data_IF_727824317312
#
_entry.id   IF_727824317312
#
_cell.length_a   1.000
_cell.length_b   1.000
_cell.length_c   1.000
_cell.angle_alpha   90.00
_cell.angle_beta   90.00
_cell.angle_gamma   90.00
#
_symmetry.space_group_name_H-M   'P 1'
#
loop_
_entity.id
_entity.type
_entity.pdbx_description
1 polymer ?
#
# COMPACT_ATOMS: atom_id res chain seq x y z
N UNK A 1 2.93 7.79 -11.52
CA UNK A 1 3.50 6.64 -12.70
C UNK A 1 4.68 5.21 -12.68
N UNK A 2 5.96 6.17 -12.30
CA UNK A 2 6.89 5.54 -12.75
C UNK A 2 6.94 3.89 -11.18
N UNK A 3 6.47 4.83 -10.59
CA UNK A 3 6.52 3.40 -9.13
C UNK A 3 5.32 2.68 -9.44
N UNK A 4 4.76 2.70 -10.38
CA UNK A 4 2.80 1.91 -10.57
C UNK A 4 3.81 0.98 -11.44
N UNK A 5 4.56 1.21 -12.84
CA UNK A 5 5.42 0.68 -13.64
C UNK A 5 6.38 -0.30 -13.08
N UNK A 6 6.81 -0.05 -12.30
CA UNK A 6 8.07 -0.66 -11.21
C UNK A 6 7.47 -2.02 -10.39
N UNK A 7 6.22 -1.41 -9.55
CA UNK A 7 5.49 -2.06 -8.98
C UNK A 7 4.42 -3.48 -9.81
N UNK A 8 3.95 -3.19 -11.08
CA UNK A 8 3.54 -3.65 -12.28
C UNK A 8 4.64 -4.75 -12.45
N UNK A 9 5.74 -4.93 -12.95
CA UNK A 9 6.62 -4.86 -13.00
C UNK A 9 6.90 -6.50 -12.24
N UNK A 10 7.47 -5.76 -11.07
CA UNK A 10 7.92 -6.46 -10.16
C UNK A 10 6.68 -8.11 -9.35
N UNK A 11 5.67 -7.51 -9.59
CA UNK A 11 4.28 -8.21 -9.11
C UNK A 11 4.61 -9.35 -10.17
N UNK A 12 4.51 -9.25 -11.41
CA UNK A 12 4.55 -10.01 -12.71
C UNK A 12 5.85 -11.11 -12.61
N UNK A 13 7.25 -10.39 -11.92
CA UNK A 13 8.23 -11.33 -12.36
C UNK A 13 7.66 -12.60 -10.85
N UNK A 14 7.46 -11.51 -9.68
CA UNK A 14 7.73 -12.56 -8.53
C UNK A 14 6.41 -13.55 -8.84
N UNK A 15 5.27 -13.05 -9.47
CA UNK A 15 4.00 -14.36 -9.81
C UNK A 15 4.59 -15.24 -10.61
N UNK A 16 5.00 -15.10 -11.70
CA UNK A 16 5.44 -15.80 -12.86
C UNK A 16 6.42 -16.59 -12.13
N UNK A 17 7.69 -16.53 -11.27
CA UNK A 17 8.33 -17.44 -10.46
C UNK A 17 7.69 -18.42 -9.59
N UNK A 18 6.45 -18.07 -8.86
CA UNK A 18 5.85 -18.90 -8.38
C UNK A 18 4.79 -19.82 -9.21
N UNK A 19 4.66 -19.19 -10.35
CA UNK A 19 3.47 -20.35 -11.56
C UNK A 19 5.06 -21.30 -11.91
N UNK A 20 6.09 -20.90 -11.93
CA UNK A 20 7.14 -21.84 -12.49
C UNK A 20 7.48 -22.59 -11.65
N UNK A 21 7.66 -22.37 -10.41
CA UNK A 21 8.38 -22.80 -9.47
C UNK A 21 7.72 -23.40 -8.32
N UNK A 22 6.40 -23.38 -8.39
CA UNK A 22 5.37 -23.60 -7.39
C UNK A 22 6.04 -23.21 -5.84
N UNK A 23 7.02 -22.46 -5.37
CA UNK A 23 7.52 -22.12 -4.33
C UNK A 23 7.33 -20.66 -4.37
N UNK A 24 6.76 -20.23 -2.96
CA UNK A 24 6.70 -18.88 -2.45
C UNK A 24 8.03 -18.25 -2.67
N UNK A 25 8.09 -16.91 -2.76
CA UNK A 25 9.70 -16.54 -2.50
C UNK A 25 10.18 -16.55 -1.28
N UNK A 26 9.68 -16.57 -0.18
CA UNK A 26 10.30 -16.98 1.44
C UNK A 26 10.35 -18.31 1.65
N UNK A 27 9.77 -19.14 0.64
CA UNK A 27 10.66 -20.77 0.25
C UNK A 27 11.84 -20.84 0.11
N UNK A 28 11.94 -19.92 -1.78
CA UNK A 28 12.61 -19.60 -2.40
C UNK A 28 14.09 -19.36 -1.04
N UNK A 29 13.73 -18.03 -0.87
CA UNK A 29 15.07 -17.51 -0.06
C UNK A 29 15.89 -18.59 1.25
N UNK A 30 14.55 -19.25 1.79
CA UNK A 30 15.68 -20.36 3.03
C UNK A 30 15.49 -21.63 2.29
N UNK A 31 15.24 -21.96 0.86
CA UNK A 31 16.23 -22.96 0.28
C UNK A 31 16.99 -23.04 -0.59
N UNK A 32 17.40 -21.65 -1.01
CA UNK A 32 18.71 -21.54 -1.95
C UNK A 32 19.55 -20.78 -1.37
N UNK A 33 19.56 -19.92 -0.55
CA UNK A 33 20.02 -19.44 -0.08
C UNK A 33 20.95 -19.54 1.31
N UNK A 34 19.85 -19.61 2.28
CA UNK A 34 19.97 -19.75 3.49
C UNK A 34 18.74 -20.07 4.72
N UNK A 35 18.57 -20.58 5.72
CA UNK A 35 17.48 -20.70 6.66
C UNK A 35 17.32 -19.57 6.90
N UNK A 36 18.28 -18.76 8.02
CA UNK A 36 18.67 -17.70 8.77
C UNK A 36 18.25 -16.02 7.86
N UNK A 37 18.53 -16.20 6.60
CA UNK A 37 17.70 -15.47 5.60
C UNK A 37 16.28 -15.39 5.58
N UNK A 38 15.50 -16.38 5.44
CA UNK A 38 14.26 -16.60 5.58
C UNK A 38 13.68 -15.94 6.86
N UNK A 39 14.15 -15.97 8.15
CA UNK A 39 14.00 -15.87 9.45
C UNK A 39 14.03 -14.30 9.42
N UNK A 40 15.30 -13.93 9.15
CA UNK A 40 15.28 -12.28 9.11
C UNK A 40 14.22 -11.81 8.28
N UNK A 41 14.10 -11.83 6.74
CA UNK A 41 13.14 -11.33 6.33
C UNK A 41 11.88 -11.56 6.58
N UNK A 42 11.32 -12.62 7.17
CA UNK A 42 10.55 -12.64 7.73
C UNK A 42 10.17 -11.50 9.23
N UNK A 43 11.28 -11.33 9.68
CA UNK A 43 11.11 -10.71 11.03
C UNK A 43 11.24 -8.54 10.04
N UNK A 44 11.91 -8.71 9.24
CA UNK A 44 11.68 -7.41 8.59
C UNK A 44 10.33 -7.27 8.43
N UNK A 45 10.03 -7.75 7.73
CA UNK A 45 8.79 -7.87 6.82
C UNK A 45 7.78 -7.35 7.89
N UNK A 46 7.40 -8.22 9.01
CA UNK A 46 6.80 -8.12 9.77
C UNK A 46 7.11 -6.61 10.66
N UNK A 47 8.44 -6.07 10.85
CA UNK A 47 8.44 -4.88 11.70
C UNK A 47 8.15 -3.79 10.50
N UNK A 48 8.31 -3.71 9.66
CA UNK A 48 7.67 -3.29 8.42
C UNK A 48 6.84 -2.81 8.41
N UNK A 49 5.90 -3.74 7.97
CA UNK A 49 3.92 -4.06 8.45
C UNK A 49 3.79 -2.79 9.30
N UNK A 50 4.26 -3.67 10.38
CA UNK A 50 3.94 -2.57 12.38
C UNK A 50 3.97 -1.52 12.25
N UNK A 51 5.19 -1.10 11.31
CA UNK A 51 5.68 0.57 11.18
C UNK A 51 4.90 1.11 10.43
N UNK A 52 4.81 0.41 8.89
CA UNK A 52 3.19 0.82 8.16
C UNK A 52 1.91 1.43 9.00
N UNK A 53 1.33 0.80 9.32
CA UNK A 53 0.37 0.51 10.33
C UNK A 53 0.15 1.21 11.43
N UNK A 54 1.37 1.59 12.06
CA UNK A 54 1.20 2.67 12.84
C UNK A 54 1.18 3.70 12.61
N UNK A 55 2.38 4.21 11.33
CA UNK A 55 2.14 5.41 10.33
C UNK A 55 0.65 5.47 9.86
N UNK A 56 0.10 4.96 9.52
CA UNK A 56 -1.38 5.68 8.77
C UNK A 56 -2.32 5.21 10.13
N UNK A 57 -2.71 4.76 11.04
CA UNK A 57 -3.45 5.65 12.23
C UNK A 57 -2.84 6.61 12.76
N UNK A 58 -1.55 7.22 12.69
CA UNK A 58 -1.34 8.24 13.03
C UNK A 58 -1.55 9.04 12.45
N UNK A 59 -1.77 9.11 10.80
CA UNK A 59 -2.28 10.23 10.16
C UNK A 59 -3.61 10.09 10.50
N UNK A 60 -4.79 9.44 10.28
CA UNK A 60 -6.02 8.97 10.65
C UNK A 60 -6.27 9.73 12.03
N UNK A 61 -6.06 9.43 12.89
CA UNK A 61 -5.78 9.92 14.11
C UNK A 61 -5.53 11.49 14.51
N UNK A 62 -4.89 11.89 13.63
CA UNK A 62 -4.55 13.51 13.27
C UNK A 62 -5.36 13.87 12.42
N UNK A 63 -5.88 13.34 11.36
CA UNK A 63 -7.16 14.05 11.01
C UNK A 63 -8.45 14.15 11.73
N UNK A 64 -8.80 13.39 12.07
CA UNK A 64 -9.96 13.04 13.32
C UNK A 64 -9.56 14.06 14.19
N UNK A 65 -8.45 14.27 14.82
CA UNK A 65 -8.01 15.02 15.78
C UNK A 65 -8.88 17.06 15.34
N UNK A 66 -7.52 16.96 14.33
CA UNK A 66 -8.34 18.24 13.44
C UNK A 66 -9.62 18.20 12.96
N UNK A 67 -10.43 17.33 12.96
CA UNK A 67 -11.74 17.71 12.31
C UNK A 67 -12.61 17.83 14.07
N UNK A 68 -12.25 17.20 14.88
CA UNK A 68 -12.79 17.39 16.16
C UNK A 68 -12.87 18.71 16.82
N UNK A 69 -11.83 19.68 16.56
CA UNK A 69 -11.35 20.98 16.87
C UNK A 69 -13.11 21.88 16.37
N UNK A 70 -13.47 21.59 14.88
CA UNK A 70 -14.48 22.06 14.39
C UNK A 70 -15.83 21.93 15.22
N UNK A 71 -16.26 20.76 16.35
CA UNK A 71 -16.79 20.69 17.16
C UNK A 71 -16.74 20.74 18.30
N UNK A 72 -15.60 20.94 18.88
CA UNK A 72 -15.26 21.15 20.40
C UNK A 72 -14.05 21.90 20.54
N UNK A 73 -14.56 22.56 21.22
CA UNK A 73 -13.17 23.35 21.35
C UNK A 73 -12.33 22.87 22.53
N UNK A 74 -10.97 23.12 21.92
CA UNK A 74 -9.36 22.21 22.51
C UNK A 74 -9.38 20.70 21.55
N UNK A 75 -10.33 20.44 20.57
CA UNK A 75 -10.38 18.78 20.55
C UNK A 75 -10.52 17.87 21.13
N UNK A 76 -10.88 16.32 20.41
CA UNK A 76 -10.31 15.60 21.11
C UNK A 76 -8.97 15.02 20.96
N UNK A 77 -8.14 14.28 21.92
CA UNK A 77 -6.64 14.08 21.97
C UNK A 77 -7.09 13.16 20.30
N UNK A 78 -5.76 12.59 20.17
CA UNK A 78 -5.67 11.72 18.97
C UNK A 78 -5.20 10.23 19.14
N UNK A 79 -4.83 10.18 20.32
CA UNK A 79 -5.14 8.94 21.08
C UNK A 79 -6.16 7.98 21.69
N UNK A 80 -7.28 8.88 21.39
CA UNK A 80 -8.60 8.39 21.96
C UNK A 80 -9.32 7.69 20.24
N UNK A 81 -9.18 8.46 19.12
CA UNK A 81 -9.07 8.00 17.63
C UNK A 81 -7.98 6.73 17.59
N UNK A 82 -6.97 7.05 17.84
CA UNK A 82 -6.24 5.29 17.41
C UNK A 82 -6.46 4.35 18.41
N UNK A 83 -7.01 4.78 19.99
CA UNK A 83 -7.80 3.69 20.75
C UNK A 83 -8.96 3.10 20.15
N UNK A 84 -10.07 4.13 19.45
CA UNK A 84 -11.06 3.92 19.01
C UNK A 84 -11.26 2.35 17.68
N UNK A 85 -9.99 3.19 17.09
CA UNK A 85 -10.34 2.21 15.70
C UNK A 85 -9.10 0.95 15.98
N UNK A 86 -8.29 0.92 16.88
CA UNK A 86 -7.57 -0.22 17.24
C UNK A 86 -8.99 -1.15 17.97
N UNK A 87 -9.42 -0.49 18.54
CA UNK A 87 -10.80 -1.81 19.26
C UNK A 87 -11.40 -2.31 18.08
N UNK A 88 -11.88 -0.54 17.40
CA UNK A 88 -13.29 -1.75 16.26
C UNK A 88 -12.75 -2.40 15.05
N UNK A 89 -11.27 -2.50 15.24
CA UNK A 89 -10.76 -3.28 13.97
C UNK A 89 -10.70 -4.79 14.59
N UNK A 90 -10.16 -4.57 15.81
CA UNK A 90 -10.31 -6.05 16.54
C UNK A 90 -11.69 -6.63 17.21
N UNK A 91 -12.46 -5.98 17.19
CA UNK A 91 -14.19 -6.43 17.13
C UNK A 91 -14.49 -7.04 15.90
N UNK A 92 -14.12 -6.54 14.52
CA UNK A 92 -14.28 -6.99 13.48
C UNK A 92 -13.68 -8.30 13.10
N UNK A 93 -12.01 -8.78 13.35
CA UNK A 93 -11.54 -9.80 13.48
C UNK A 93 -11.58 -10.68 14.36
N UNK A 94 -12.39 -10.36 15.98
CA UNK A 94 -13.11 -11.22 16.30
C UNK A 94 -13.53 -12.56 16.11
N UNK A 95 -14.64 -12.43 15.18
CA UNK A 95 -15.72 -12.62 14.71
C UNK A 95 -15.17 -14.21 13.41
N UNK A 96 -13.69 -13.86 13.22
CA UNK A 96 -12.69 -14.72 12.42
C UNK A 96 -13.56 -14.86 10.94
N UNK A 97 -14.87 -14.31 10.58
CA UNK A 97 -15.28 -14.45 8.86
C UNK A 97 -14.24 -13.31 8.33
N UNK A 98 -13.47 -14.30 7.87
CA UNK A 98 -12.76 -13.39 6.60
C UNK A 98 -13.21 -13.00 5.40
N UNK A 99 -14.88 -13.58 5.16
CA UNK A 99 -15.51 -13.05 4.24
C UNK A 99 -16.44 -11.69 4.18
N UNK A 100 -16.91 -11.60 5.69
CA UNK A 100 -17.18 -10.47 6.18
C UNK A 100 -16.24 -9.34 5.84
N UNK A 101 -14.86 -9.17 6.60
CA UNK A 101 -14.10 -8.40 6.51
C UNK A 101 -13.78 -8.55 4.99
N UNK A 102 -13.42 -9.06 3.78
CA UNK A 102 -13.24 -9.36 2.39
C UNK A 102 -14.60 -8.19 2.00
N UNK A 103 -15.89 -9.01 2.56
CA UNK A 103 -16.33 -7.79 1.42
C UNK A 103 -16.88 -6.33 2.13
N UNK A 104 -16.44 -6.18 3.55
CA UNK A 104 -16.62 -4.46 4.34
C UNK A 104 -15.55 -3.59 3.13
N UNK A 105 -14.37 -4.11 3.23
CA UNK A 105 -13.27 -4.08 2.55
C UNK A 105 -13.55 -3.37 1.21
N UNK A 106 -14.18 -4.15 0.18
CA UNK A 106 -14.37 -3.98 -1.13
C UNK A 106 -15.31 -2.93 -1.38
N UNK A 107 -16.38 -2.50 -0.46
CA UNK A 107 -17.55 -1.61 -0.05
C UNK A 107 -16.58 -0.38 0.35
N UNK A 108 -15.75 0.02 0.69
CA UNK A 108 -15.44 0.86 1.54
C UNK A 108 -14.64 1.29 0.42
N UNK A 109 -13.64 0.48 -0.61
CA UNK A 109 -12.65 0.25 -1.80
C UNK A 109 -13.65 1.15 -2.94
N UNK A 110 -14.97 0.47 -3.15
CA UNK A 110 -15.74 1.39 -4.14
C UNK A 110 -16.54 2.19 -3.57
N UNK A 111 -16.61 2.81 -2.59
CA UNK A 111 -17.31 4.43 -1.95
C UNK A 111 -15.63 5.44 -2.39
N UNK A 112 -14.58 4.99 -1.79
CA UNK A 112 -13.28 5.59 -2.38
C UNK A 112 -13.01 6.02 -3.57
N UNK A 113 -13.27 4.96 -4.43
CA UNK A 113 -13.34 5.02 -5.70
C UNK A 113 -14.55 6.06 -6.29
N UNK A 114 -15.51 5.87 -5.88
CA UNK A 114 -16.62 6.73 -6.15
C UNK A 114 -16.63 8.12 -5.72
N UNK A 115 -15.57 8.62 -4.56
CA UNK A 115 -15.31 9.59 -4.16
C UNK A 115 -14.15 10.11 -5.44
N UNK A 116 -12.95 9.43 -5.81
CA UNK A 116 -11.73 9.94 -6.68
C UNK A 116 -12.89 10.50 -7.84
N UNK A 117 -13.82 9.71 -8.38
CA UNK A 117 -14.24 9.87 -9.49
C UNK A 117 -14.80 10.95 -9.59
N UNK A 118 -16.04 11.18 -8.39
CA UNK A 118 -16.71 12.44 -8.26
C UNK A 118 -15.64 13.84 -8.30
N UNK A 119 -14.75 13.74 -7.28
CA UNK A 119 -13.40 14.95 -7.42
C UNK A 119 -13.07 14.87 -8.46
N UNK A 120 -12.40 14.14 -9.50
CA UNK A 120 -11.88 14.52 -10.63
C UNK A 120 -12.81 15.33 -11.66
N UNK A 121 -14.18 14.46 -11.84
CA UNK A 121 -15.22 15.32 -12.59
C UNK A 121 -15.41 16.73 -12.33
N UNK A 122 -15.66 17.03 -10.51
CA UNK A 122 -15.69 18.27 -10.26
C UNK A 122 -14.86 19.48 -10.75
N UNK A 123 -13.29 18.64 -10.71
CA UNK A 123 -11.76 19.58 -10.56
C UNK A 123 -11.97 19.49 -12.14
N UNK A 124 -12.11 19.24 -13.17
CA UNK A 124 -12.31 19.02 -14.25
C UNK A 124 -10.75 19.69 -14.53
N UNK A 125 -9.43 19.11 -14.81
CA UNK A 125 -8.07 19.94 -14.85
C UNK A 125 -7.61 20.13 -16.36
N UNK A 126 -7.47 21.26 -16.44
CA UNK A 126 -7.04 20.96 -18.48
C UNK A 126 -6.30 20.41 -18.87
N UNK A 127 -6.53 19.62 -20.00
CA UNK A 127 -5.63 18.66 -20.25
C UNK A 127 -3.80 18.45 -20.17
N UNK A 128 -3.65 19.85 -20.76
CA UNK A 128 -2.25 20.17 -20.28
C UNK A 128 -1.92 20.05 -19.33
N UNK A 129 -2.66 20.59 -18.21
CA UNK A 129 -1.71 20.49 -16.86
C UNK A 129 -1.74 18.76 -16.59
N UNK A 130 -2.34 17.97 -16.99
CA UNK A 130 -2.83 16.18 -16.72
C UNK A 130 -1.44 15.38 -17.41
N UNK A 131 -0.84 16.85 -18.53
CA UNK A 131 0.64 15.81 -19.96
C UNK A 131 1.19 16.09 -18.87
N UNK A 132 1.52 17.87 -18.04
CA UNK A 132 2.91 18.45 -17.80
C UNK A 132 2.61 17.55 -16.17
N UNK A 133 1.81 16.98 -15.69
CA UNK A 133 1.97 16.78 -14.14
C UNK A 133 2.64 15.12 -14.43
N UNK A 134 2.39 14.51 -15.46
CA UNK A 134 2.31 12.93 -16.34
C UNK A 134 4.54 13.36 -16.05
N UNK A 135 4.80 14.05 -16.51
CA UNK A 135 6.34 14.41 -16.75
C UNK A 135 7.09 14.12 -15.17
N UNK A 136 7.96 13.94 -14.72
CA UNK A 136 9.02 13.57 -13.82
C UNK A 136 9.30 14.73 -13.35
N UNK A 137 9.06 15.47 -12.76
CA UNK A 137 10.04 17.43 -12.15
C UNK A 137 9.61 17.01 -10.46
N UNK A 138 11.10 17.43 -10.34
CA UNK A 138 11.46 17.52 -8.50
C UNK A 138 10.51 18.49 -8.21
N UNK A 139 9.72 18.16 -7.33
CA UNK A 139 9.18 19.73 -6.48
C UNK A 139 9.87 19.95 -5.62
N UNK A 140 9.33 21.58 -5.97
CA UNK A 140 9.88 22.55 -4.80
C UNK A 140 9.18 22.64 -3.24
N UNK A 141 9.86 22.18 -2.91
CA UNK A 141 9.33 22.23 -0.87
C UNK A 141 9.40 23.40 -0.57
N UNK A 142 8.04 24.03 -0.44
CA UNK A 142 8.24 25.38 0.35
C UNK A 142 8.73 25.61 1.76
N UNK A 143 9.62 25.96 2.38
CA UNK A 143 9.90 26.61 3.13
C UNK A 143 11.68 25.82 3.67
N UNK A 144 11.95 25.27 2.79
CA UNK A 144 13.68 25.09 2.89
C UNK A 144 14.42 26.12 1.71
N UNK A 145 14.35 27.44 2.16
CA UNK A 145 15.85 28.31 1.70
C UNK A 145 16.84 28.10 2.31
N UNK A 146 17.39 27.16 1.68
CA UNK A 146 18.89 27.18 1.96
C UNK A 146 19.79 26.02 2.01
N UNK A 147 19.02 24.37 1.88
CA UNK A 147 19.96 23.68 2.11
C UNK A 147 19.65 22.88 1.45
N UNK A 148 20.21 22.62 0.30
CA UNK A 148 20.35 21.30 -0.54
C UNK A 148 19.22 20.31 -0.73
N UNK A 149 18.44 20.05 -1.60
CA UNK A 149 16.92 18.99 -2.09
C UNK A 149 16.95 17.79 -1.20
N UNK A 150 17.58 17.88 -0.29
CA UNK A 150 17.29 16.78 1.09
C UNK A 150 15.84 16.38 1.18
N UNK A 151 14.96 17.08 1.07
CA UNK A 151 13.72 17.21 1.77
C UNK A 151 13.05 17.04 0.68
N UNK A 152 13.31 17.27 -0.51
CA UNK A 152 12.37 17.01 -1.42
C UNK A 152 12.47 15.33 -2.21
N UNK A 153 13.73 14.90 -2.27
CA UNK A 153 13.99 13.53 -2.77
C UNK A 153 13.82 12.37 -1.20
N UNK A 154 13.63 13.07 -0.04
CA UNK A 154 12.84 11.82 1.09
C UNK A 154 11.50 11.89 0.87
N UNK A 155 10.70 13.22 0.19
CA UNK A 155 9.43 13.08 -0.17
C UNK A 155 9.39 11.93 -1.33
N UNK A 156 9.88 12.31 -2.53
CA UNK A 156 10.17 11.22 -3.37
C UNK A 156 10.18 9.72 -3.05
N UNK A 157 11.17 9.63 -2.35
CA UNK A 157 12.15 8.05 -1.83
C UNK A 157 10.23 7.50 -0.78
N UNK A 158 9.86 8.55 0.20
CA UNK A 158 8.87 8.23 0.83
C UNK A 158 7.26 7.62 -0.54
N UNK A 159 7.29 8.40 -0.96
CA UNK A 159 6.25 7.86 -2.06
C UNK A 159 6.30 6.96 -3.05
N UNK A 160 7.89 6.86 -3.26
CA UNK A 160 8.52 5.80 -4.00
C UNK A 160 8.17 4.36 -3.03
N UNK A 161 8.55 4.28 -1.75
CA UNK A 161 8.71 3.24 -1.02
C UNK A 161 7.23 2.95 -0.28
N UNK A 162 6.61 3.75 -0.15
CA UNK A 162 5.03 3.29 0.08
C UNK A 162 4.27 2.33 -1.18
N UNK A 163 4.64 2.74 -2.28
CA UNK A 163 4.09 2.16 -3.81
C UNK A 163 4.55 0.84 -3.99
N UNK A 164 6.45 1.03 -3.74
CA UNK A 164 6.84 -0.37 -4.28
C UNK A 164 7.23 -1.05 -2.87
N UNK A 165 6.81 -1.52 -2.49
CA UNK A 165 6.61 -2.20 -0.69
C UNK A 165 6.58 -3.84 -1.02
N UNK A 166 7.81 -3.95 -0.71
CA UNK A 166 8.40 -5.25 -0.96
C UNK A 166 7.60 -6.69 -0.67
N UNK A 167 6.73 -6.44 0.91
CA UNK A 167 5.65 -7.14 1.49
C UNK A 167 4.53 -7.19 0.26
N UNK A 168 4.09 -6.81 -0.73
CA UNK A 168 3.52 -6.92 -1.53
C UNK A 168 3.61 -8.11 -2.42
N UNK A 169 4.91 -8.04 -2.69
CA UNK A 169 5.69 -8.86 -3.89
C UNK A 169 5.52 -10.47 -3.27
N UNK A 170 6.47 -10.29 -1.84
CA UNK A 170 6.35 -11.81 -1.29
C UNK A 170 4.63 -12.03 -1.00
N UNK A 171 3.99 -11.54 -0.24
CA UNK A 171 2.07 -11.82 -0.43
C UNK A 171 1.81 -12.33 -1.90
N UNK A 172 2.09 -11.74 -2.87
CA UNK A 172 1.71 -12.15 -3.83
C UNK A 172 1.98 -13.57 -4.34
N UNK A 173 3.46 -13.88 -3.95
CA UNK A 173 3.65 -15.14 -4.56
C UNK A 173 2.87 -16.23 -3.43
N UNK A 174 2.79 -15.89 -2.38
CA UNK A 174 1.62 -16.66 -1.52
C UNK A 174 -0.11 -17.01 -2.04
N UNK A 175 -0.27 -15.76 -2.19
CA UNK A 175 -1.86 -15.58 -3.15
C UNK A 175 -1.73 -16.25 -4.28
N UNK A 176 -0.96 -16.69 -5.11
CA UNK A 176 -0.88 -17.11 -6.72
C UNK A 176 -0.69 -19.22 -6.30
N UNK A 177 0.10 -19.21 -5.31
CA UNK A 177 0.40 -20.52 -4.93
C UNK A 177 -1.04 -21.13 -3.78
N UNK A 178 -1.64 -20.35 -2.78
CA UNK A 178 -2.86 -20.70 -2.86
C UNK A 178 -3.74 -20.77 -3.39
N UNK A 179 -4.04 -19.73 -4.37
CA UNK A 179 -5.04 -20.09 -5.83
C UNK A 179 -4.85 -21.20 -6.78
N UNK A 180 -3.91 -22.03 -6.43
CA UNK A 180 -3.61 -23.06 -7.42
C UNK A 180 -3.37 -23.11 -8.76
N UNK A 181 -2.53 -21.61 -9.38
CA UNK A 181 -2.65 -21.07 -10.51
C UNK A 181 -1.14 -21.99 -10.92
N UNK A 182 -1.30 -22.36 -12.39
CA UNK A 182 -0.42 -23.15 -13.03
C UNK A 182 -0.08 -22.01 -14.17
N UNK A 183 1.12 -22.54 -14.95
CA UNK A 183 1.84 -21.66 -15.55
C UNK A 183 0.46 -21.40 -16.97
N UNK A 184 -0.53 -22.34 -17.19
CA UNK A 184 -1.24 -22.61 -17.79
C UNK A 184 -2.24 -21.06 -17.82
N UNK A 185 -2.36 -20.55 -16.42
CA UNK A 185 -3.39 -19.31 -15.56
C UNK A 185 -2.34 -18.12 -15.80
N UNK A 186 -1.15 -17.78 -16.56
CA UNK A 186 0.01 -16.74 -16.59
C UNK A 186 -0.80 -15.31 -17.11
N UNK A 187 -1.94 -15.78 -18.24
CA UNK A 187 -2.62 -14.32 -18.57
C UNK A 187 -3.57 -14.02 -17.52
N UNK A 188 -4.38 -14.56 -16.70
CA UNK A 188 -5.17 -14.90 -15.54
C UNK A 188 -4.27 -13.62 -14.45
N UNK A 189 -2.96 -14.28 -14.31
CA UNK A 189 -2.05 -13.80 -12.87
C UNK A 189 -1.34 -12.39 -13.89
N UNK A 190 -1.14 -12.29 -14.79
CA UNK A 190 -0.58 -10.50 -15.66
C UNK A 190 -2.08 -9.56 -15.69
N UNK A 191 -3.32 -10.28 -16.11
CA UNK A 191 -4.46 -9.49 -15.87
C UNK A 191 -4.58 -9.00 -14.47
N UNK A 192 -4.64 -9.67 -13.34
CA UNK A 192 -5.28 -9.42 -12.09
C UNK A 192 -3.90 -9.13 -11.59
N UNK A 193 -2.47 -8.81 -11.91
CA UNK A 193 -1.40 -7.81 -11.41
C UNK A 193 -1.49 -6.28 -12.38
N UNK A 194 -2.01 -6.37 -13.37
CA UNK A 194 -2.26 -5.09 -14.10
C UNK A 194 -3.76 -4.55 -13.19
N UNK A 195 -4.32 -4.80 -12.84
CA UNK A 195 -5.79 -4.44 -11.72
C UNK A 195 -5.26 -4.27 -10.56
N UNK A 196 -4.29 -4.63 -9.79
CA UNK A 196 -3.82 -4.95 -8.69
C UNK A 196 -3.11 -2.87 -8.21
N UNK A 197 -2.55 -2.59 -9.33
CA UNK A 197 -1.59 -1.45 -9.14
C UNK A 197 -2.10 -0.35 -9.87
#
# INVERSE_FOLDING_TARGET
VASCLCTFFMINQYGRYTLITGETALEAFRKHIHSSVGIFFIVALTAGVCGSVMGVMGIVSEICYEWSKSIVDGGISPMYFASFFVTLVYFIFWNGRTQFFERSLAVIVAIMAACFLINFFLMMPPPLEIIKGLMPSIPAVPGESGTSGSGAYLVIASMVGTTVFSGLFIIRTTLVKEAGWTLADYTKQRNDAAFSV
#
